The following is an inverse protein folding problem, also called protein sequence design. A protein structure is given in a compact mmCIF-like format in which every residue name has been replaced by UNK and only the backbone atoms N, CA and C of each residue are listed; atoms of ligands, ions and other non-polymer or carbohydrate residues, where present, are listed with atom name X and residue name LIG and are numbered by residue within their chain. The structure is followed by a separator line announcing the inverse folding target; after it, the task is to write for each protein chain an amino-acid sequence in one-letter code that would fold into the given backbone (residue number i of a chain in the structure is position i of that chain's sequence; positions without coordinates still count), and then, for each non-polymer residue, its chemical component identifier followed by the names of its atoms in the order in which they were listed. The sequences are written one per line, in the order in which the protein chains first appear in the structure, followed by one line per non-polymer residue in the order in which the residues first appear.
data_IF_214590107124
#
_entry.id   IF_214590107124
#
_cell.length_a   1.000
_cell.length_b   1.000
_cell.length_c   1.000
_cell.angle_alpha   90.00
_cell.angle_beta   90.00
_cell.angle_gamma   90.00
#
_symmetry.space_group_name_H-M   'P 1'
#
loop_
_entity.id
_entity.type
_entity.pdbx_description
1 polymer ?
#
# COMPACT_ATOMS: atom_id res chain seq x y z
N UNK A 1 -8.95 -5.37 -22.99
CA UNK A 1 -8.09 -4.83 -22.00
C UNK A 1 -7.33 -3.25 -21.86
N UNK A 2 -7.66 -2.79 -22.34
CA UNK A 2 -6.11 -1.24 -22.28
C UNK A 2 -6.52 0.19 -22.54
N UNK A 3 -7.97 -0.10 -21.53
CA UNK A 3 -8.67 1.17 -21.01
C UNK A 3 -8.36 1.56 -19.26
N UNK A 4 -7.83 0.51 -18.73
CA UNK A 4 -7.75 0.95 -17.19
C UNK A 4 -6.60 1.57 -16.94
N UNK A 5 -5.91 1.34 -17.60
CA UNK A 5 -4.07 2.15 -17.54
C UNK A 5 -4.59 3.64 -17.55
N UNK A 6 -5.16 4.42 -18.29
CA UNK A 6 -5.15 5.96 -18.29
C UNK A 6 -6.03 6.41 -16.88
N UNK A 7 -6.25 5.76 -15.82
CA UNK A 7 -7.05 6.21 -14.84
C UNK A 7 -6.78 6.07 -13.60
N UNK A 8 -5.33 5.41 -13.75
CA UNK A 8 -4.91 4.92 -12.05
C UNK A 8 -3.71 6.12 -11.77
N UNK A 9 -4.21 6.49 -10.85
CA UNK A 9 -3.06 6.78 -10.29
C UNK A 9 -1.54 6.89 -10.48
N UNK A 10 -0.70 7.63 -11.17
CA UNK A 10 0.80 7.29 -11.40
C UNK A 10 1.38 7.13 -10.07
N UNK A 11 1.13 7.33 -9.12
CA UNK A 11 1.92 7.10 -7.76
C UNK A 11 1.55 5.22 -7.96
N UNK A 12 1.19 5.03 -8.02
CA UNK A 12 0.62 3.69 -8.00
C UNK A 12 1.50 2.51 -8.78
N UNK A 13 1.97 3.45 -9.56
CA UNK A 13 3.04 2.34 -10.78
C UNK A 13 4.10 1.33 -9.85
N UNK A 14 4.80 1.80 -9.24
CA UNK A 14 5.75 0.91 -8.28
C UNK A 14 5.01 0.04 -7.41
N UNK A 15 3.71 0.35 -6.78
CA UNK A 15 3.36 -0.60 -6.15
C UNK A 15 2.47 -1.84 -7.07
N UNK A 16 2.01 -1.22 -7.97
CA UNK A 16 1.33 -2.35 -9.26
C UNK A 16 2.87 -3.14 -10.05
N UNK A 17 3.88 -2.36 -9.98
CA UNK A 17 5.01 -3.28 -10.50
C UNK A 17 5.47 -4.13 -9.57
N UNK A 18 5.25 -3.90 -8.81
CA UNK A 18 6.46 -4.78 -7.66
C UNK A 18 5.26 -6.35 -6.99
N UNK A 19 3.59 -5.87 -7.15
CA UNK A 19 2.13 -7.13 -6.34
C UNK A 19 2.51 -7.71 -8.19
N UNK A 20 3.12 -7.28 -9.32
CA UNK A 20 3.35 -8.18 -10.54
C UNK A 20 4.89 -9.07 -10.53
N UNK A 21 5.64 -8.41 -10.15
CA UNK A 21 6.90 -9.08 -9.79
C UNK A 21 6.63 -10.49 -8.72
N UNK A 22 6.05 -10.41 -7.46
CA UNK A 22 5.42 -11.08 -6.82
C UNK A 22 4.58 -12.23 -7.40
N UNK A 23 4.33 -11.96 -8.59
CA UNK A 23 2.93 -13.11 -9.29
C UNK A 23 1.88 -12.99 -8.84
N UNK A 24 1.60 -11.60 -8.77
CA UNK A 24 0.36 -11.04 -8.02
C UNK A 24 -0.48 -9.98 -8.75
N UNK A 25 -1.93 -9.94 -8.61
CA UNK A 25 -2.79 -8.88 -9.07
C UNK A 25 -3.33 -8.19 -8.33
N UNK A 26 -3.56 -7.10 -8.03
CA UNK A 26 -4.16 -5.97 -7.15
C UNK A 26 -5.50 -6.49 -7.03
N UNK A 27 -6.51 -6.35 -5.85
CA UNK A 27 -8.15 -6.59 -5.80
C UNK A 27 -8.03 -5.72 -5.89
N UNK A 28 -9.63 -5.83 -6.74
CA UNK A 28 -10.61 -4.35 -6.82
C UNK A 28 -10.30 -3.46 -4.97
N UNK A 29 -10.61 -3.56 -4.17
CA UNK A 29 -10.89 -3.37 -2.75
C UNK A 29 -9.51 -2.76 -2.35
N UNK A 30 -8.12 -2.80 -2.96
CA UNK A 30 -7.38 -2.57 -2.47
C UNK A 30 -6.92 -1.39 -3.76
N UNK A 31 -7.06 -1.62 -4.97
CA UNK A 31 -7.18 -0.07 -5.79
C UNK A 31 -8.14 0.72 -5.44
N UNK A 32 -8.94 0.80 -4.72
CA UNK A 32 -10.23 1.48 -4.66
C UNK A 32 -9.86 2.01 -3.09
N UNK A 33 -9.15 1.39 -2.43
CA UNK A 33 -8.57 1.82 -0.92
C UNK A 33 -7.30 3.12 -1.06
N UNK A 34 -6.38 2.23 -2.04
CA UNK A 34 -5.28 3.55 -2.47
C UNK A 34 -5.57 4.64 -3.08
N UNK A 35 -6.45 4.71 -4.24
CA UNK A 35 -7.40 5.57 -4.86
C UNK A 35 -8.21 6.33 -3.92
N UNK A 36 -8.65 5.80 -2.88
CA UNK A 36 -9.46 7.11 -2.53
C UNK A 36 -8.55 7.62 -1.19
N UNK A 37 -7.42 7.21 -0.52
CA UNK A 37 -6.36 7.75 0.26
C UNK A 37 -5.76 8.71 -0.44
N UNK A 38 -5.24 8.48 -1.60
CA UNK A 38 -4.66 9.63 -2.78
C UNK A 38 -6.06 10.49 -3.33
N UNK A 39 -6.98 10.83 -2.89
CA UNK A 39 -7.73 11.79 -3.08
C UNK A 39 -8.00 12.66 -1.53
N UNK A 40 -7.18 12.21 -0.52
CA UNK A 40 -7.48 12.52 0.67
C UNK A 40 -8.22 11.90 1.59
N UNK A 41 -8.99 11.13 1.02
CA UNK A 41 -10.01 10.42 1.88
C UNK A 41 -9.70 9.47 2.98
N UNK A 42 -10.76 9.14 3.95
CA UNK A 42 -10.70 8.51 5.10
C UNK A 42 -11.84 7.41 5.01
N UNK A 43 -11.46 6.08 5.16
CA UNK A 43 -12.20 4.77 4.79
C UNK A 43 -12.07 3.64 5.91
N UNK A 44 -12.98 2.57 5.90
CA UNK A 44 -12.67 1.64 6.70
C UNK A 44 -12.80 0.42 5.49
N UNK A 45 -11.95 -0.51 5.55
CA UNK A 45 -11.36 -1.23 4.61
C UNK A 45 -12.01 -3.10 5.74
N UNK A 46 -12.98 -3.53 4.75
CA UNK A 46 -13.96 -4.92 5.81
C UNK A 46 -13.95 -5.63 4.35
N UNK A 47 -12.98 -6.76 4.67
CA UNK A 47 -12.76 -8.25 4.22
C UNK A 47 -12.09 -9.19 5.08
N UNK A 48 -12.51 -10.35 4.84
CA UNK A 48 -12.07 -11.42 5.59
C UNK A 48 -10.49 -11.63 5.83
N UNK A 49 -10.03 -12.16 6.40
CA UNK A 49 -9.01 -12.35 7.12
C UNK A 49 -8.55 -13.13 5.86
N UNK A 50 -6.45 -13.17 5.36
CA UNK A 50 -6.03 -13.62 4.62
C UNK A 50 -6.24 -13.23 3.36
N UNK A 51 -7.14 -12.03 3.22
CA UNK A 51 -7.22 -11.02 1.66
C UNK A 51 -6.27 -10.53 1.23
N UNK A 52 -5.58 -9.95 1.93
CA UNK A 52 -4.28 -8.78 1.82
C UNK A 52 -4.52 -7.59 2.42
N UNK A 53 -5.34 -7.40 3.68
CA UNK A 53 -6.03 -6.10 4.33
C UNK A 53 -4.68 -5.22 4.24
N UNK A 54 -3.10 -5.99 5.24
CA UNK A 54 -2.68 -5.23 5.41
C UNK A 54 -1.85 -4.51 4.17
N UNK A 55 -1.99 -4.75 2.52
CA UNK A 55 -1.18 -3.95 2.01
C UNK A 55 -2.16 -2.86 1.05
N UNK A 56 -3.71 -3.27 1.47
CA UNK A 56 -5.08 -2.31 1.35
C UNK A 56 -4.25 -0.93 2.30
N UNK A 57 -4.28 -1.26 3.13
CA UNK A 57 -4.18 -0.15 4.54
C UNK A 57 -3.11 0.51 4.07
N UNK A 58 -1.81 0.20 3.36
CA UNK A 58 -0.57 0.51 3.66
C UNK A 58 -0.20 1.24 2.05
N UNK A 59 -0.05 0.92 1.41
CA UNK A 59 0.71 1.04 -0.59
C UNK A 59 0.03 2.00 -0.88
N UNK A 60 -1.24 2.63 -0.30
CA UNK A 60 -1.49 4.03 -0.95
C UNK A 60 -1.03 5.17 -0.24
N UNK A 61 -0.69 4.70 1.33
CA UNK A 61 -0.03 6.21 1.56
C UNK A 61 1.62 5.79 1.49
N UNK A 62 2.11 4.35 0.98
CA UNK A 62 3.91 4.45 0.56
C UNK A 62 4.31 5.14 -0.78
N UNK A 63 2.77 4.36 -1.98
CA UNK A 63 2.52 5.13 -2.67
C UNK A 63 3.16 6.90 -3.01
N UNK A 64 2.03 7.47 -2.54
CA UNK A 64 2.36 9.38 -2.05
C UNK A 64 3.82 9.30 -1.68
N UNK A 65 4.64 8.61 -0.24
CA UNK A 65 5.68 9.24 -0.24
C UNK A 65 6.75 8.80 -0.37
N UNK A 66 6.45 8.08 -1.87
CA UNK A 66 7.31 7.77 -2.74
C UNK A 66 8.02 9.06 -3.73
N UNK A 67 6.74 9.20 -4.18
CA UNK A 67 6.88 10.62 -5.01
C UNK A 67 7.21 11.88 -4.15
N UNK A 68 6.52 11.95 -2.99
CA UNK A 68 6.99 13.06 -2.46
C UNK A 68 7.59 12.79 -0.73
N UNK A 69 8.59 12.47 -0.50
CA UNK A 69 8.73 12.26 0.96
C UNK A 69 9.03 13.39 1.52
N UNK A 70 8.52 13.36 2.77
CA UNK A 70 8.28 14.08 4.06
C UNK A 70 9.23 14.03 5.19
N UNK A 71 9.40 14.81 5.79
CA UNK A 71 10.26 15.31 7.19
C UNK A 71 9.27 14.76 8.42
N UNK A 72 10.06 13.74 9.33
CA UNK A 72 9.34 12.88 10.18
C UNK A 72 8.43 12.14 10.21
N UNK A 73 7.40 12.25 11.29
CA UNK A 73 6.49 11.04 10.88
C UNK A 73 5.46 10.89 10.07
N UNK A 74 5.56 10.07 9.29
CA UNK A 74 5.09 9.98 7.99
C UNK A 74 3.78 9.03 7.81
N UNK A 75 3.91 7.90 8.78
CA UNK A 75 2.79 6.75 8.56
C UNK A 75 2.69 5.73 10.02
N UNK A 76 1.57 5.98 10.42
CA UNK A 76 1.51 5.35 11.92
C UNK A 76 0.47 4.44 11.98
N UNK A 77 0.85 3.27 12.25
CA UNK A 77 -0.39 1.90 12.05
C UNK A 77 -0.01 1.54 13.27
N UNK A 78 -1.46 1.64 13.81
CA UNK A 78 -1.59 0.92 14.93
C UNK A 78 -2.15 -0.54 15.10
N UNK A 79 -1.97 -1.25 15.84
CA UNK A 79 -2.36 -2.56 15.98
C UNK A 79 -2.87 -2.89 17.53
N UNK A 80 -3.87 -3.68 17.79
CA UNK A 80 -4.43 -4.02 19.20
C UNK A 80 -3.18 -4.92 20.05
N UNK A 81 -2.67 -5.80 19.41
CA UNK A 81 -1.72 -7.03 19.49
C UNK A 81 -0.25 -6.87 18.98
N UNK A 82 0.38 -6.50 20.49
CA UNK A 82 1.59 -6.41 20.31
C UNK A 82 2.00 -7.64 19.61
N UNK A 83 1.54 -9.26 19.52
CA UNK A 83 2.01 -10.51 18.66
C UNK A 83 1.87 -10.13 17.37
N UNK A 84 1.18 -9.07 16.59
CA UNK A 84 0.76 -8.99 15.47
C UNK A 84 1.73 -7.98 15.06
N UNK A 85 2.58 -6.83 15.99
CA UNK A 85 3.34 -5.97 15.25
C UNK A 85 4.79 -6.39 14.35
N UNK A 86 5.47 -7.43 14.57
CA UNK A 86 6.29 -8.04 14.19
C UNK A 86 5.84 -8.80 12.69
N UNK A 87 4.95 -9.24 12.18
CA UNK A 87 3.94 -9.64 11.26
C UNK A 87 3.75 -8.66 10.35
N UNK A 88 3.05 -7.40 11.04
CA UNK A 88 2.75 -6.07 10.22
C UNK A 88 4.06 -5.23 10.23
N UNK A 89 4.96 -5.37 10.67
CA UNK A 89 6.12 -4.48 10.42
C UNK A 89 7.05 -5.34 9.40
N UNK A 90 6.83 -6.87 8.88
CA UNK A 90 7.60 -7.41 7.90
C UNK A 90 7.17 -7.37 6.83
N UNK A 91 5.66 -7.43 6.71
CA UNK A 91 4.80 -7.02 5.81
C UNK A 91 4.69 -5.69 4.67
N UNK A 92 5.46 -4.89 6.22
CA UNK A 92 5.23 -2.98 5.25
C UNK A 92 7.08 -3.18 4.55
N UNK A 93 7.70 -3.87 5.66
CA UNK A 93 9.17 -3.73 5.16
C UNK A 93 9.68 -4.25 3.77
N UNK A 94 9.15 -5.34 3.41
CA UNK A 94 9.10 -6.60 2.77
C UNK A 94 9.58 -5.48 1.10
N UNK A 95 8.27 -4.89 0.56
CA UNK A 95 7.76 -3.73 -0.27
C UNK A 95 8.92 -2.86 -0.16
N UNK A 96 9.00 -2.13 0.61
CA UNK A 96 9.79 -1.05 1.06
C UNK A 96 11.48 -1.74 0.37
N UNK A 97 11.77 -2.34 0.39
CA UNK A 97 13.21 -2.92 0.75
C UNK A 97 13.21 -3.80 -0.91
N UNK A 98 12.12 -4.43 -1.20
CA UNK A 98 11.90 -4.97 -2.47
C UNK A 98 11.80 -3.59 -3.75
N UNK A 99 11.34 -3.31 -3.28
CA UNK A 99 11.47 -2.05 -4.68
C UNK A 99 12.80 -0.70 -4.11
N UNK A 100 14.00 -1.25 -3.41
CA UNK A 100 14.84 -0.37 -3.42
C UNK A 100 14.33 1.27 -2.69
N UNK A 101 13.45 1.65 -1.91
CA UNK A 101 12.87 2.26 -1.31
C UNK A 101 13.54 3.34 -0.15
N UNK A 102 14.06 4.01 -0.41
CA UNK A 102 15.07 4.71 0.84
C UNK A 102 14.23 5.79 1.82
N UNK A 103 13.02 4.85 2.48
CA UNK A 103 12.25 5.26 3.23
C UNK A 103 13.05 4.94 4.62
N UNK A 104 13.16 6.11 5.56
CA UNK A 104 14.17 6.05 6.48
C UNK A 104 13.19 6.46 7.56
#
# INVERSE_FOLDING_TARGET
MARLASLTDRRLEPVIDWFEKQGWQPLAFQMETWQAYLAGQSGLIQVPTGSGKTYAAVMGAIASLLETPGIGLQLLYITPLRALSRDIEQAIRRPIEEMGWSLR
#
